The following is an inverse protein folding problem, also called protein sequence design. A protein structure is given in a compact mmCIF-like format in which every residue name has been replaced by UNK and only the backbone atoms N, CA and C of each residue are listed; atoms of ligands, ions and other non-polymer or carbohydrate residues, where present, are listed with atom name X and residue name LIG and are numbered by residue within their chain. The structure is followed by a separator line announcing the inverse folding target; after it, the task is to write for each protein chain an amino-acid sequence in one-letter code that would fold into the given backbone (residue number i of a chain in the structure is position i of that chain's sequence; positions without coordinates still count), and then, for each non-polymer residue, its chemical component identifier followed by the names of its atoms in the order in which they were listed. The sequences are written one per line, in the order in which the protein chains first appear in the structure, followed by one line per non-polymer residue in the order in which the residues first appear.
data_IF_344889555213
#
_entry.id   IF_344889555213
#
_cell.length_a   1.000
_cell.length_b   1.000
_cell.length_c   1.000
_cell.angle_alpha   90.00
_cell.angle_beta   90.00
_cell.angle_gamma   90.00
#
_symmetry.space_group_name_H-M   'P 1'
#
loop_
_entity.id
_entity.type
_entity.pdbx_description
1 polymer ?
#
# COMPACT_ATOMS: atom_id res chain seq x y z
N UNK A 1 14.98 -2.21 5.06
CA UNK A 1 14.02 -2.11 4.95
C UNK A 1 13.23 -2.85 3.96
N UNK A 2 10.85 -2.64 3.72
CA UNK A 2 10.48 -3.40 2.79
C UNK A 2 11.32 -2.94 1.32
N UNK A 3 11.35 -3.33 0.49
CA UNK A 3 11.87 -3.45 -0.92
C UNK A 3 10.73 -2.40 -1.67
N UNK A 4 11.09 -1.55 -2.59
CA UNK A 4 10.01 -0.87 -3.17
C UNK A 4 9.77 -1.98 -4.18
N UNK A 5 8.11 -2.10 -4.47
CA UNK A 5 7.33 -2.70 -5.07
C UNK A 5 6.57 -1.76 -5.86
N UNK A 6 6.21 -1.49 -6.78
CA UNK A 6 4.77 -0.87 -7.65
C UNK A 6 3.24 -0.95 -7.05
N UNK A 7 2.87 -2.21 -7.01
CA UNK A 7 2.16 -2.92 -7.40
C UNK A 7 2.08 -4.45 -6.19
N UNK A 8 1.19 -5.47 -5.91
CA UNK A 8 1.10 -6.30 -5.03
C UNK A 8 1.05 -7.39 -6.42
N UNK A 9 0.22 -7.91 -7.22
CA UNK A 9 -0.23 -8.19 -8.04
C UNK A 9 -0.51 -6.88 -9.20
N UNK A 10 0.38 -7.18 -10.64
CA UNK A 10 0.04 -6.15 -11.46
C UNK A 10 -0.60 -6.32 -12.50
N UNK A 11 -1.49 -7.58 -12.70
CA UNK A 11 -2.40 -7.74 -13.36
C UNK A 11 -4.03 -7.22 -12.53
N UNK A 12 -4.20 -6.56 -11.40
CA UNK A 12 -4.87 -6.17 -11.00
C UNK A 12 -5.64 -4.69 -11.36
N UNK A 13 -6.80 -4.22 -11.53
CA UNK A 13 -7.20 -3.27 -11.99
C UNK A 13 -6.37 -1.80 -11.32
N UNK A 14 -5.79 -1.02 -11.62
CA UNK A 14 -4.50 0.19 -11.43
C UNK A 14 -5.73 1.18 -10.33
N UNK A 15 -6.81 1.19 -10.75
CA UNK A 15 -7.16 1.70 -9.40
C UNK A 15 -7.62 0.78 -8.02
N UNK A 16 -7.23 -0.40 -8.14
CA UNK A 16 -7.74 -1.04 -7.22
C UNK A 16 -7.20 -0.99 -6.00
N UNK A 17 -7.76 -0.29 -4.49
CA UNK A 17 -7.44 0.53 -3.56
C UNK A 17 -6.98 -0.65 -2.86
N UNK A 18 -7.38 -2.08 -2.87
CA UNK A 18 -6.72 -3.20 -2.57
C UNK A 18 -4.90 -3.39 -2.77
N UNK A 19 -4.61 -3.05 -3.62
CA UNK A 19 -3.19 -2.98 -5.12
C UNK A 19 -2.26 -2.06 -4.50
N UNK A 20 -1.98 -1.80 -3.15
CA UNK A 20 -1.00 -0.35 -3.54
C UNK A 20 -0.01 -0.79 -4.12
N UNK A 21 0.90 -0.18 -3.69
CA UNK A 21 2.85 0.04 -3.78
C UNK A 21 3.10 -0.33 -2.35
N UNK A 22 4.17 -1.28 -2.40
CA UNK A 22 4.86 -1.90 -1.08
C UNK A 22 5.97 -0.90 -1.30
N UNK A 23 6.58 -0.97 0.30
CA UNK A 23 8.10 0.59 -0.01
C UNK A 23 8.32 0.11 1.59
N UNK A 24 9.41 0.58 1.91
CA UNK A 24 9.88 0.57 3.44
C UNK A 24 9.39 2.20 4.00
N UNK A 25 8.62 2.97 3.35
CA UNK A 25 7.62 3.74 4.06
C UNK A 25 6.69 3.87 3.41
N UNK A 26 5.59 3.83 4.47
CA UNK A 26 4.29 4.13 4.07
C UNK A 26 3.06 4.65 5.20
N UNK A 27 2.39 5.29 4.38
CA UNK A 27 1.37 6.27 5.04
C UNK A 27 -0.36 5.50 4.51
N UNK A 28 -1.33 5.22 5.30
CA UNK A 28 -2.73 5.07 5.27
C UNK A 28 -2.74 3.85 4.17
N UNK A 29 -1.99 2.85 4.69
CA UNK A 29 -1.92 1.63 3.69
C UNK A 29 -1.71 1.57 1.98
N UNK A 30 -0.75 2.94 2.02
CA UNK A 30 -0.35 3.49 0.89
C UNK A 30 -1.86 3.74 -0.04
N UNK A 31 -2.74 4.52 0.21
CA UNK A 31 -3.58 5.08 -0.28
C UNK A 31 -3.97 6.60 -0.25
N UNK A 32 -4.39 6.92 -1.06
CA UNK A 32 -4.78 8.50 -0.94
C UNK A 32 -6.57 8.13 -1.31
N UNK A 33 -7.07 9.64 -0.31
CA UNK A 33 -8.39 9.56 -0.26
C UNK A 33 -8.91 10.73 -1.87
N UNK A 34 -9.74 9.72 -2.74
CA UNK A 34 -10.14 10.65 -4.19
C UNK A 34 -11.83 11.11 -3.62
N UNK A 35 -12.34 12.28 -3.46
CA UNK A 35 -13.66 12.95 -3.16
C UNK A 35 -14.17 13.53 -4.15
N UNK A 36 -15.25 13.81 -4.53
CA UNK A 36 -16.36 14.15 -5.35
C UNK A 36 -17.36 14.81 -5.03
N UNK A 37 -17.94 16.29 -5.46
CA UNK A 37 -19.35 16.29 -5.42
C UNK A 37 -19.53 17.83 -6.69
N UNK A 38 -20.62 16.72 -6.94
CA UNK A 38 -21.53 17.36 -7.68
C UNK A 38 -21.57 19.23 -7.81
N UNK A 39 -21.32 20.35 -8.15
CA UNK A 39 -21.39 21.48 -8.36
C UNK A 39 -21.67 22.55 -9.18
N UNK A 40 -23.00 23.13 -9.40
CA UNK A 40 -22.84 24.13 -10.57
C UNK A 40 -22.46 23.31 -11.69
N UNK A 41 -23.11 22.13 -12.39
CA UNK A 41 -23.40 21.70 -13.40
C UNK A 41 -21.53 20.67 -13.63
N UNK A 42 -20.54 20.89 -12.78
CA UNK A 42 -19.44 20.81 -12.60
C UNK A 42 -19.09 19.77 -11.45
N UNK A 43 -18.01 19.90 -11.56
CA UNK A 43 -17.49 18.72 -9.94
C UNK A 43 -16.29 19.57 -9.46
N UNK A 44 -16.43 19.13 -7.96
CA UNK A 44 -15.55 19.91 -7.58
C UNK A 44 -14.71 18.67 -6.59
N UNK A 45 -13.32 18.28 -7.28
CA UNK A 45 -12.49 16.74 -6.42
C UNK A 45 -11.36 17.82 -5.47
N UNK A 46 -11.59 16.44 -5.12
CA UNK A 46 -10.42 16.60 -4.04
C UNK A 46 -9.43 15.18 -3.82
N UNK A 47 -8.08 15.39 -3.59
CA UNK A 47 -7.15 14.52 -3.13
C UNK A 47 -6.13 14.05 -1.76
N UNK A 48 -6.39 13.75 -0.79
CA UNK A 48 -6.17 14.14 0.51
C UNK A 48 -5.26 13.22 1.04
N UNK A 49 -4.63 13.10 2.13
CA UNK A 49 -4.49 11.65 3.20
C UNK A 49 -5.20 12.14 4.51
N UNK A 50 -6.29 11.38 4.00
CA UNK A 50 -7.37 11.22 5.20
C UNK A 50 -7.04 10.75 6.14
N UNK A 51 -7.20 10.94 7.72
CA UNK A 51 -7.00 10.62 8.65
C UNK A 51 -8.52 10.80 9.47
N UNK A 52 -8.64 10.78 10.97
CA UNK A 52 -10.27 10.62 11.27
C UNK A 52 -9.97 12.03 12.03
N UNK A 53 -8.79 12.74 12.08
CA UNK A 53 -8.48 14.31 12.77
C UNK A 53 -7.87 15.43 11.73
N UNK A 54 -7.47 14.48 10.76
CA UNK A 54 -6.61 15.40 9.35
C UNK A 54 -6.73 15.15 8.27
N UNK A 55 -7.05 16.34 7.12
CA UNK A 55 -7.04 16.08 5.67
C UNK A 55 -6.46 16.73 5.02
N UNK A 56 -4.71 16.69 5.02
CA UNK A 56 -4.07 17.65 4.54
C UNK A 56 -3.96 16.97 2.82
N UNK A 57 -4.64 18.12 2.00
CA UNK A 57 -3.94 17.92 0.56
C UNK A 57 -2.59 17.22 0.23
N UNK A 58 -2.81 16.68 -1.04
CA UNK A 58 -1.69 15.58 -1.74
C UNK A 58 -1.57 16.25 -3.37
N UNK A 59 -0.42 16.78 -3.57
CA UNK A 59 -0.07 17.08 -4.54
C UNK A 59 0.71 15.58 -5.45
N UNK A 60 1.54 14.83 -4.61
CA UNK A 60 2.03 13.40 -5.32
C UNK A 60 1.08 12.55 -6.23
N UNK A 61 -0.20 12.79 -5.95
CA UNK A 61 -1.48 12.07 -6.49
C UNK A 61 -2.68 13.40 -6.99
N UNK A 62 -2.77 13.26 -8.18
CA UNK A 62 -3.90 14.09 -9.16
C UNK A 62 -5.18 13.43 -9.51
N UNK A 63 -6.24 13.61 -9.33
CA UNK A 63 -7.22 13.27 -10.25
C UNK A 63 -7.46 14.75 -11.44
N UNK A 64 -7.88 13.91 -12.92
CA UNK A 64 -8.65 14.63 -13.85
C UNK A 64 -9.61 14.01 -13.98
N UNK A 65 -10.63 14.94 -14.37
CA UNK A 65 -11.99 14.26 -15.14
C UNK A 65 -12.08 13.71 -16.34
N UNK A 66 -12.52 13.51 -17.14
CA UNK A 66 -12.33 13.15 -18.84
C UNK A 66 -13.58 12.86 -18.98
N UNK A 67 -13.93 13.55 -20.11
CA UNK A 67 -15.12 12.81 -20.91
C UNK A 67 -14.87 12.38 -22.13
N UNK A 68 -15.21 11.00 -21.26
CA UNK A 68 -14.93 9.49 -22.33
C UNK A 68 -15.98 8.30 -21.29
N UNK A 69 -16.39 7.30 -22.26
CA UNK A 69 -16.97 6.36 -21.13
C UNK A 69 -16.49 5.35 -20.77
N UNK A 70 -15.30 4.61 -21.47
CA UNK A 70 -14.39 3.64 -20.84
C UNK A 70 -12.69 4.07 -21.62
N UNK A 71 -12.06 3.41 -20.32
CA UNK A 71 -11.60 2.74 -18.77
C UNK A 71 -12.54 3.87 -17.69
N UNK A 72 -13.11 3.29 -17.11
CA UNK A 72 -13.77 4.38 -16.03
C UNK A 72 -12.53 5.30 -15.82
N UNK A 73 -11.55 4.27 -14.69
CA UNK A 73 -10.21 5.00 -14.26
C UNK A 73 -8.84 4.73 -15.56
N UNK A 74 -7.92 5.43 -15.78
CA UNK A 74 -7.09 5.72 -15.98
C UNK A 74 -5.57 6.04 -14.74
N UNK A 75 -4.28 4.77 -14.97
CA UNK A 75 -3.43 5.93 -14.40
C UNK A 75 -2.52 6.14 -15.32
N UNK A 76 -1.65 6.83 -15.23
CA UNK A 76 0.14 7.21 -16.01
C UNK A 76 1.13 7.40 -14.51
N UNK A 77 2.35 7.33 -14.84
CA UNK A 77 3.40 8.04 -13.94
C UNK A 77 4.07 8.06 -14.39
N UNK A 78 3.62 9.93 -13.70
CA UNK A 78 4.58 11.51 -13.93
C UNK A 78 5.81 11.16 -13.43
N UNK A 79 6.34 10.29 -12.85
CA UNK A 79 7.96 10.10 -12.64
C UNK A 79 7.40 10.41 -11.07
N UNK A 80 7.74 11.61 -10.30
CA UNK A 80 7.14 12.22 -9.03
C UNK A 80 5.73 12.06 -8.64
N UNK A 81 5.12 11.77 -9.35
CA UNK A 81 3.39 11.62 -9.40
C UNK A 81 3.23 10.72 -9.83
N UNK A 82 1.47 10.40 -9.36
CA UNK A 82 0.37 8.97 -9.28
C UNK A 82 -0.57 10.69 -10.70
N UNK A 83 -0.63 10.50 -11.77
CA UNK A 83 -1.86 10.78 -12.60
C UNK A 83 -2.65 10.05 -12.91
N UNK A 84 -4.25 10.29 -12.35
CA UNK A 84 -5.07 9.47 -12.50
C UNK A 84 -6.33 10.66 -12.99
N UNK A 85 -7.18 9.78 -13.70
CA UNK A 85 -8.43 10.08 -14.27
C UNK A 85 -9.24 9.31 -14.12
N UNK A 86 -10.38 10.47 -14.17
CA UNK A 86 -12.17 9.29 -14.16
C UNK A 86 -12.68 10.04 -14.60
N UNK A 87 -13.58 8.57 -15.59
CA UNK A 87 -14.47 9.18 -16.34
C UNK A 87 -16.05 10.01 -16.20
N UNK A 88 -16.26 10.64 -16.59
CA UNK A 88 -17.26 12.01 -15.92
C UNK A 88 -18.35 11.32 -15.58
N UNK A 89 -19.10 10.11 -16.92
CA UNK A 89 -20.23 9.60 -16.32
C UNK A 89 -20.18 8.59 -15.29
N UNK A 90 -19.12 8.18 -14.78
CA UNK A 90 -18.86 7.61 -13.33
C UNK A 90 -19.04 8.58 -11.91
N UNK A 91 -18.67 9.88 -12.31
CA UNK A 91 -18.64 10.36 -10.84
C UNK A 91 -20.90 10.98 -11.11
N UNK A 92 -21.31 9.67 -9.65
CA UNK A 92 -22.67 10.33 -9.43
C UNK A 92 -22.73 11.70 -8.95
N UNK A 93 -24.04 12.41 -8.06
CA UNK A 93 -24.37 13.20 -7.73
C UNK A 93 -22.84 13.51 -6.57
N UNK A 94 -22.08 12.49 -5.82
CA UNK A 94 -21.10 13.17 -5.14
C UNK A 94 -20.45 11.42 -4.46
N UNK A 95 -19.34 11.26 -3.55
CA UNK A 95 -18.81 10.09 -3.27
C UNK A 95 -17.27 10.58 -3.22
N UNK A 96 -17.04 8.97 -2.56
CA UNK A 96 -15.38 9.17 -2.47
C UNK A 96 -15.03 7.96 -2.66
N UNK A 97 -13.48 7.55 -3.23
CA UNK A 97 -12.40 6.32 -2.83
C UNK A 97 -11.16 6.23 -2.82
N UNK A 98 -11.03 5.33 -2.24
CA UNK A 98 -9.68 4.98 -1.45
C UNK A 98 -8.93 4.91 -3.20
N UNK A 99 -7.73 5.62 -3.86
CA UNK A 99 -7.14 4.71 -4.66
C UNK A 99 -5.47 4.61 -4.30
N UNK A 100 -5.20 3.61 -4.28
CA UNK A 100 -4.00 2.71 -4.53
C UNK A 100 -2.56 4.12 -4.39
N UNK A 101 -1.61 4.45 -3.96
CA UNK A 101 -0.68 5.54 -4.08
C UNK A 101 0.87 4.59 -4.49
N UNK A 102 1.25 4.85 -5.60
CA UNK A 102 2.46 4.44 -6.49
C UNK A 102 3.62 5.13 -6.19
N UNK A 103 3.54 6.07 -5.15
CA UNK A 103 4.75 7.04 -4.99
C UNK A 103 4.85 6.79 -3.33
N UNK A 104 5.02 5.65 -2.77
CA UNK A 104 4.41 6.05 -1.22
C UNK A 104 5.34 6.65 0.00
N UNK A 105 6.99 6.44 -0.74
CA UNK A 105 7.87 7.50 -0.14
C UNK A 105 7.38 9.14 -0.22
N UNK A 106 7.46 9.29 -1.39
CA UNK A 106 6.90 11.13 -1.47
C UNK A 106 5.86 11.03 -1.33
N UNK A 107 4.77 10.63 -1.02
CA UNK A 107 3.62 10.61 -0.09
C UNK A 107 3.34 10.59 1.15
N UNK A 108 4.12 10.58 1.96
CA UNK A 108 4.62 9.93 3.29
C UNK A 108 5.49 11.51 3.60
N UNK A 109 6.32 11.57 2.92
CA UNK A 109 7.08 13.00 2.84
C UNK A 109 6.28 14.31 2.82
N UNK A 110 5.42 14.08 1.58
CA UNK A 110 4.67 15.36 1.40
C UNK A 110 3.79 15.15 2.38
N UNK A 111 3.18 14.66 3.40
CA UNK A 111 2.13 14.60 4.49
C UNK A 111 3.11 15.09 5.83
N UNK A 112 4.01 14.45 5.50
CA UNK A 112 5.13 14.86 7.09
C UNK A 112 5.85 16.50 6.54
N UNK A 113 6.05 16.95 5.90
CA UNK A 113 6.64 18.13 5.18
C UNK A 113 5.44 19.28 5.87
N UNK A 114 3.76 18.58 5.30
CA UNK A 114 2.74 19.55 5.64
C UNK A 114 2.03 19.73 7.21
N UNK A 115 2.87 18.55 8.06
CA UNK A 115 2.40 18.78 9.41
C UNK A 115 3.61 19.61 10.21
N UNK A 116 5.14 19.18 9.47
CA UNK A 116 6.04 19.93 10.08
C UNK A 116 5.46 21.20 10.13
N UNK A 117 4.66 21.94 8.56
CA UNK A 117 4.84 23.04 8.43
C UNK A 117 3.51 24.00 9.30
N UNK A 118 2.71 22.71 9.79
CA UNK A 118 1.69 23.38 10.55
C UNK A 118 2.35 23.76 12.47
N UNK A 119 3.51 23.38 12.40
CA UNK A 119 4.48 23.57 13.53
C UNK A 119 5.28 24.61 13.60
N UNK A 120 5.43 25.49 12.76
CA UNK A 120 6.37 26.41 11.98
C UNK A 120 7.88 25.54 11.28
N UNK A 121 7.46 24.92 11.12
CA UNK A 121 9.25 24.00 10.30
C UNK A 121 9.00 23.85 8.95
N UNK A 122 9.66 24.74 8.35
CA UNK A 122 9.37 24.72 6.82
C UNK A 122 10.82 23.30 5.91
N UNK A 123 10.57 22.78 5.65
CA UNK A 123 10.89 22.05 5.13
C UNK A 123 11.12 22.34 3.42
N UNK A 124 12.19 21.40 3.05
CA UNK A 124 11.95 21.27 1.80
C UNK A 124 11.08 20.37 0.70
N UNK A 125 11.11 20.28 -0.47
CA UNK A 125 10.52 19.20 -1.15
C UNK A 125 10.91 17.79 -0.95
N UNK A 126 9.81 16.83 -0.71
CA UNK A 126 10.57 15.28 -0.34
C UNK A 126 10.91 14.66 -1.76
N UNK A 127 12.04 14.25 -1.24
CA UNK A 127 12.80 13.28 -2.18
C UNK A 127 13.12 11.72 -1.68
N UNK A 128 13.00 11.03 -2.21
CA UNK A 128 13.45 9.70 -2.91
C UNK A 128 14.99 9.10 -2.45
N UNK A 129 15.20 8.79 -1.26
CA UNK A 129 16.99 8.71 -1.42
C UNK A 129 17.13 6.96 -1.42
N UNK A 130 17.84 6.99 -2.54
CA UNK A 130 18.17 5.46 -2.35
C UNK A 130 19.37 4.90 -2.06
N UNK A 131 19.45 3.52 -1.61
CA UNK A 131 20.99 3.25 -1.43
C UNK A 131 20.54 3.28 0.24
N UNK A 132 22.27 3.26 0.90
CA UNK A 132 21.95 3.57 2.25
C UNK A 132 21.52 4.37 3.52
N UNK A 133 20.41 3.93 4.16
CA UNK A 133 20.24 5.14 5.28
C UNK A 133 20.99 6.22 5.70
N UNK A 134 20.59 7.43 5.73
CA UNK A 134 21.18 8.64 6.20
C UNK A 134 21.60 8.29 7.64
N UNK A 135 22.78 8.94 7.75
CA UNK A 135 23.67 9.01 8.70
C UNK A 135 22.77 10.18 10.09
N UNK A 136 22.80 9.88 11.27
CA UNK A 136 22.03 11.17 12.15
C UNK A 136 21.69 10.56 13.31
N UNK A 137 21.76 11.60 14.33
CA UNK A 137 21.57 11.35 15.49
C UNK A 137 19.67 10.78 15.49
N UNK A 138 19.01 9.86 15.82
CA UNK A 138 17.94 9.33 16.40
C UNK A 138 17.15 10.64 17.21
N UNK A 139 16.16 11.61 16.93
CA UNK A 139 15.67 12.53 17.33
C UNK A 139 14.10 11.74 18.67
N UNK A 140 13.48 10.81 17.45
CA UNK A 140 12.56 10.36 17.82
C UNK A 140 12.27 9.02 16.92
N UNK A 141 12.15 8.16 17.85
CA UNK A 141 11.20 6.80 17.38
C UNK A 141 9.79 6.67 17.77
N UNK A 142 9.03 5.87 16.49
CA UNK A 142 7.73 5.61 16.85
C UNK A 142 7.49 4.50 16.46
N UNK A 143 7.10 2.94 17.97
CA UNK A 143 6.75 1.81 17.13
C UNK A 143 5.57 1.86 16.93
N UNK A 144 4.75 0.44 16.09
CA UNK A 144 3.79 0.47 16.06
C UNK A 144 3.05 -0.20 17.50
N UNK A 145 1.97 -0.29 16.70
CA UNK A 145 1.55 -1.52 17.46
C UNK A 145 1.75 -3.08 17.81
N UNK A 146 1.58 -3.51 18.71
CA UNK A 146 1.99 -5.39 18.95
C UNK A 146 1.83 -6.02 17.72
N UNK A 147 2.67 -6.90 16.83
CA UNK A 147 2.25 -7.75 15.76
C UNK A 147 1.11 -8.32 16.08
N UNK A 148 0.30 -9.06 17.57
CA UNK A 148 -0.89 -9.64 17.81
C UNK A 148 -1.62 -9.05 17.18
N UNK A 149 -1.74 -7.23 17.45
CA UNK A 149 -3.27 -7.19 17.48
C UNK A 149 -3.44 -6.02 15.73
N UNK A 150 -2.02 -6.01 15.20
CA UNK A 150 -1.84 -5.65 14.01
C UNK A 150 -2.21 -7.53 12.98
N UNK A 151 -2.27 -8.15 13.44
CA UNK A 151 -2.67 -9.76 12.94
C UNK A 151 -4.34 -9.72 12.86
N UNK A 152 -4.63 -9.33 14.19
CA UNK A 152 -5.91 -9.30 14.23
C UNK A 152 -6.65 -8.56 13.90
N UNK A 153 -6.34 -7.60 13.63
CA UNK A 153 -7.23 -6.41 12.50
C UNK A 153 -6.56 -6.98 11.03
N UNK A 154 -5.42 -7.51 10.77
CA UNK A 154 -5.58 -8.09 9.02
C UNK A 154 -6.24 -8.96 8.77
N UNK A 155 -6.54 -9.98 10.14
CA UNK A 155 -7.42 -10.92 9.57
C UNK A 155 -9.03 -10.89 9.34
N UNK A 156 -9.23 -9.92 10.53
CA UNK A 156 -10.70 -9.29 10.19
C UNK A 156 -10.72 -8.49 9.40
N UNK A 157 -10.39 -7.83 8.54
CA UNK A 157 -10.40 -7.45 7.26
C UNK A 157 -9.87 -7.09 6.37
N UNK A 158 -8.69 -8.39 6.18
CA UNK A 158 -8.05 -8.76 5.15
C UNK A 158 -7.82 -8.08 3.99
N UNK A 159 -6.46 -7.07 4.96
CA UNK A 159 -6.13 -5.93 4.74
C UNK A 159 -4.54 -6.38 3.62
N UNK A 160 -4.45 -6.47 2.56
CA UNK A 160 -2.97 -7.22 1.68
C UNK A 160 -1.97 -6.32 1.70
N UNK A 161 -2.04 -5.36 1.85
CA UNK A 161 -0.78 -4.64 2.28
C UNK A 161 -0.16 -4.82 3.44
N UNK A 162 -0.51 -4.95 4.50
CA UNK A 162 -0.23 -5.70 6.00
C UNK A 162 -0.03 -7.05 6.10
N UNK A 163 -0.77 -8.18 5.05
CA UNK A 163 -0.20 -9.16 5.35
C UNK A 163 1.32 -9.17 4.58
N UNK A 164 1.18 -8.46 3.13
CA UNK A 164 2.77 -8.21 2.59
C UNK A 164 4.08 -7.72 3.31
N UNK A 165 3.71 -6.80 4.25
CA UNK A 165 4.58 -6.28 4.74
C UNK A 165 4.95 -6.99 6.05
N UNK A 166 3.86 -7.52 7.02
CA UNK A 166 4.19 -8.34 7.88
C UNK A 166 5.09 -9.74 7.28
N UNK A 167 4.92 -10.42 6.12
CA UNK A 167 5.49 -11.70 5.71
C UNK A 167 6.66 -11.36 5.06
N UNK A 168 7.41 -10.34 4.48
CA UNK A 168 8.29 -9.97 3.78
C UNK A 168 9.10 -9.44 5.17
N UNK A 169 8.88 -8.68 6.14
CA UNK A 169 9.31 -8.53 7.23
C UNK A 169 9.76 -9.92 7.87
N UNK A 170 9.36 -10.97 8.27
CA UNK A 170 9.46 -12.11 8.60
C UNK A 170 10.04 -13.01 7.83
N UNK A 171 10.49 -13.12 6.56
CA UNK A 171 11.16 -13.83 5.67
C UNK A 171 12.78 -12.99 5.81
N UNK A 172 12.97 -11.67 5.92
CA UNK A 172 13.72 -10.61 6.48
C UNK A 172 14.56 -11.17 7.34
N UNK A 173 13.82 -11.32 8.67
CA UNK A 173 13.85 -11.31 9.47
C UNK A 173 15.03 -13.10 9.77
N UNK A 174 14.28 -14.25 8.91
CA UNK A 174 14.97 -15.52 8.93
C UNK A 174 15.98 -15.33 7.89
N UNK A 175 16.32 -14.47 6.79
CA UNK A 175 17.34 -14.64 6.07
C UNK A 175 18.71 -13.19 5.98
N UNK A 176 18.16 -12.85 7.20
CA UNK A 176 19.25 -11.90 7.76
C UNK A 176 19.42 -10.27 7.04
N UNK A 177 18.51 -10.17 5.53
CA UNK A 177 18.15 -9.30 4.65
C UNK A 177 17.34 -9.56 4.01
N UNK A 178 16.82 -8.04 3.40
CA UNK A 178 15.03 -7.82 2.61
C UNK A 178 15.37 -8.61 1.72
N UNK A 179 13.83 -9.05 1.56
CA UNK A 179 13.80 -9.50 -0.12
C UNK A 179 12.84 -9.14 -1.15
N UNK A 180 12.58 -9.26 -2.16
CA UNK A 180 11.78 -9.27 -2.56
C UNK A 180 10.13 -9.76 -2.63
N UNK A 181 9.36 -9.23 -3.09
CA UNK A 181 8.05 -10.03 -2.84
C UNK A 181 8.14 -11.73 -2.97
N UNK A 182 8.39 -12.05 -3.66
CA UNK A 182 7.98 -13.19 -4.86
C UNK A 182 9.37 -14.53 -3.94
N UNK A 183 10.81 -14.13 -3.69
CA UNK A 183 11.80 -14.55 -2.71
C UNK A 183 11.28 -14.78 -1.50
N UNK A 184 10.58 -13.65 -0.86
CA UNK A 184 9.21 -13.81 0.36
C UNK A 184 8.88 -14.64 0.46
N UNK A 185 7.79 -14.74 -0.58
CA UNK A 185 6.44 -15.40 -1.04
C UNK A 185 7.11 -16.93 -0.35
N UNK A 186 8.40 -17.69 -1.65
CA UNK A 186 9.28 -18.97 -1.12
C UNK A 186 9.68 -18.89 -0.10
N UNK A 187 10.14 -18.28 0.56
CA UNK A 187 10.57 -18.50 1.97
C UNK A 187 9.18 -18.96 2.71
N UNK A 188 8.50 -18.28 2.63
CA UNK A 188 7.32 -18.67 3.61
C UNK A 188 6.76 -19.46 3.06
N UNK A 189 7.03 -20.37 2.26
CA UNK A 189 6.44 -21.55 1.49
C UNK A 189 7.11 -22.89 2.30
N UNK A 190 8.89 -22.59 1.89
CA UNK A 190 9.45 -23.47 3.00
C UNK A 190 9.77 -23.34 4.15
N UNK A 191 9.12 -22.33 4.55
CA UNK A 191 8.58 -22.47 6.34
C UNK A 191 7.69 -23.18 6.51
N UNK A 192 6.39 -22.98 5.63
CA UNK A 192 4.79 -23.49 5.83
C UNK A 192 5.33 -25.02 5.53
N UNK A 193 6.20 -25.59 4.71
CA UNK A 193 6.05 -26.84 4.00
C UNK A 193 6.99 -27.57 5.63
N UNK A 194 7.96 -26.89 5.95
CA UNK A 194 8.77 -27.38 7.03
C UNK A 194 8.07 -27.21 8.51
N UNK A 195 7.56 -26.60 9.10
CA UNK A 195 7.02 -26.36 9.91
C UNK A 195 5.42 -26.69 10.18
N UNK A 196 4.33 -26.48 9.21
CA UNK A 196 2.82 -26.89 9.24
C UNK A 196 2.67 -28.18 8.05
N UNK A 197 3.43 -28.75 8.03
CA UNK A 197 3.11 -29.72 7.31
C UNK A 197 2.62 -29.23 5.86
N UNK A 198 2.24 -28.38 5.17
CA UNK A 198 1.71 -27.79 3.85
C UNK A 198 2.33 -28.26 2.79
N UNK A 199 2.83 -29.56 2.57
CA UNK A 199 3.26 -30.39 2.00
C UNK A 199 3.58 -29.97 0.11
N UNK A 200 2.26 -29.24 -0.39
CA UNK A 200 1.86 -28.90 -1.54
C UNK A 200 1.74 -27.60 -2.10
N UNK A 201 1.81 -26.62 -0.77
CA UNK A 201 1.33 -25.49 -1.07
C UNK A 201 3.25 -24.45 -1.49
N UNK A 202 2.27 -23.68 -2.14
CA UNK A 202 3.49 -22.68 -3.41
C UNK A 202 2.51 -21.09 -3.16
N UNK A 203 3.41 -20.62 -2.25
CA UNK A 203 3.11 -19.22 -2.18
C UNK A 203 3.83 -17.99 -2.92
N UNK A 204 3.03 -17.50 -3.94
CA UNK A 204 3.33 -15.97 -4.45
C UNK A 204 3.51 -15.06 -3.99
N UNK A 205 2.45 -14.52 -3.25
CA UNK A 205 2.36 -13.26 -1.98
C UNK A 205 2.00 -14.03 -0.59
N UNK A 206 1.51 -12.92 0.09
CA UNK A 206 1.70 -13.14 1.39
C UNK A 206 -0.11 -12.84 1.76
N UNK A 207 -0.40 -12.01 1.01
CA UNK A 207 -2.50 -11.91 0.70
C UNK A 207 -3.08 -13.03 0.45
N UNK A 208 -2.50 -13.60 -0.53
CA UNK A 208 -3.42 -14.47 -1.63
C UNK A 208 -3.83 -13.49 -2.44
N UNK A 209 -3.52 -12.73 -2.96
CA UNK A 209 -4.27 -11.42 -4.67
C UNK A 209 -3.68 -12.09 -5.91
N UNK A 210 -2.54 -12.96 -5.65
CA UNK A 210 -1.91 -13.51 -6.75
C UNK A 210 -2.60 -15.04 -6.72
N UNK A 211 -3.38 -14.70 -7.86
CA UNK A 211 -3.98 -16.25 -8.67
C UNK A 211 -3.35 -17.33 -8.88
N UNK A 212 -1.55 -17.23 -8.74
CA UNK A 212 -1.10 -18.43 -8.93
C UNK A 212 -0.68 -18.83 -7.77
N UNK A 213 -0.90 -18.17 -6.58
CA UNK A 213 -1.17 -19.19 -5.42
C UNK A 213 -1.21 -20.44 -5.71
N UNK A 214 -0.63 -21.50 -5.14
CA UNK A 214 -1.34 -22.65 -4.78
C UNK A 214 -1.25 -23.61 -3.38
N UNK A 215 -2.53 -23.89 -2.85
CA UNK A 215 -2.60 -24.73 -1.61
C UNK A 215 -3.93 -26.02 -1.79
N UNK A 216 -3.49 -26.99 -0.77
CA UNK A 216 -5.00 -28.04 -0.45
C UNK A 216 -5.77 -27.56 0.37
N UNK A 217 -6.42 -27.64 0.28
CA UNK A 217 -7.30 -27.94 1.41
C UNK A 217 -6.57 -29.10 2.69
N UNK A 218 -6.41 -29.65 2.67
CA UNK A 218 -5.52 -30.68 3.49
C UNK A 218 -4.02 -30.23 3.84
N UNK A 219 -3.51 -29.21 3.00
CA UNK A 219 -2.64 -28.44 3.61
C UNK A 219 -2.98 -27.24 4.35
N UNK A 220 -4.31 -26.28 4.02
CA UNK A 220 -4.88 -25.87 5.16
C UNK A 220 -5.35 -25.98 6.33
N UNK A 221 -5.56 -27.80 6.58
CA UNK A 221 -6.37 -28.15 7.46
C UNK A 221 -5.14 -28.43 8.50
N UNK A 222 -3.79 -28.96 7.79
CA UNK A 222 -2.33 -29.09 8.56
C UNK A 222 -2.46 -27.81 9.34
N UNK A 223 -1.97 -27.11 8.50
CA UNK A 223 -1.79 -25.90 9.03
C UNK A 223 -2.80 -24.87 10.50
N UNK A 224 -4.00 -25.33 10.18
CA UNK A 224 -4.99 -24.61 11.37
C UNK A 224 -4.68 -25.85 12.64
N UNK A 225 -4.37 -27.06 12.31
CA UNK A 225 -4.28 -28.18 13.33
C UNK A 225 -2.88 -27.99 13.98
N UNK A 226 -2.02 -27.59 13.62
CA UNK A 226 -0.79 -27.18 14.20
C UNK A 226 -0.19 -25.81 14.69
N UNK A 227 -2.08 -24.96 14.43
CA UNK A 227 -1.30 -23.62 15.55
C UNK A 227 -1.90 -23.91 16.28
#
# INVERSE_FOLDING_TARGET
AVPYRRAIEPRQPPHAGYNPALSGLSLNYNRVHFEWTRAGGDYTITMDARSGRYRPDVTVARMRIADRRSPVYTYHDAGGRDDWTVARGALGGGGARWLPVRKPELYAGEVFATFARSQGIVLKAPQVVEGAAPQGATLVTHESDPLADILRGMLRYSTNITAEMVGMAASARRRGRALDLAASAREMTGWAQATLGMKTTDLRDHSGLNDLSRLSALDMARALAAA
#
